data_IF_018825642393
#
_entry.id   IF_018825642393
#
_cell.length_a   1.000
_cell.length_b   1.000
_cell.length_c   1.000
_cell.angle_alpha   90.00
_cell.angle_beta   90.00
_cell.angle_gamma   90.00
#
_symmetry.space_group_name_H-M   'P 1'
#
loop_
_entity.id
_entity.type
_entity.pdbx_description
1 polymer ?
#
# COMPACT_ATOMS: atom_id res chain seq x y z
N UNK A 1 -18.53 -15.35 17.87
CA UNK A 1 -17.26 -15.23 17.15
C UNK A 1 -17.37 -14.03 15.65
N UNK A 2 -17.24 -13.38 15.94
CA UNK A 2 -17.40 -12.03 14.38
C UNK A 2 -16.82 -12.97 13.54
N UNK A 3 -17.42 -13.72 12.41
CA UNK A 3 -17.09 -14.06 11.10
C UNK A 3 -16.10 -12.96 10.43
N UNK A 4 -15.09 -12.89 10.66
CA UNK A 4 -14.12 -11.53 10.27
C UNK A 4 -14.25 -11.82 8.33
N UNK A 5 -14.95 -11.44 7.65
CA UNK A 5 -14.90 -11.54 6.37
C UNK A 5 -13.78 -10.73 5.75
N UNK A 6 -12.90 -11.77 5.15
CA UNK A 6 -11.52 -11.62 4.60
C UNK A 6 -11.32 -10.74 3.67
N UNK A 7 -11.50 -9.15 3.95
CA UNK A 7 -11.86 -8.10 2.80
C UNK A 7 -10.42 -7.77 2.41
N UNK A 8 -10.27 -6.99 1.41
CA UNK A 8 -8.61 -6.49 1.13
C UNK A 8 -7.96 -5.50 1.59
N UNK A 9 -8.02 -4.60 1.57
CA UNK A 9 -7.20 -3.45 2.94
C UNK A 9 -7.98 -2.05 2.50
N UNK A 10 -7.92 -1.62 3.46
CA UNK A 10 -8.42 -0.11 3.91
C UNK A 10 -7.08 0.58 3.78
N UNK A 11 -7.44 1.73 3.88
CA UNK A 11 -5.98 3.02 3.50
C UNK A 11 -7.01 4.37 4.08
N UNK A 12 -6.99 5.11 4.96
CA UNK A 12 -6.96 6.25 5.78
C UNK A 12 -6.08 7.13 5.42
N UNK A 13 -6.23 7.98 4.28
CA UNK A 13 -5.75 9.53 4.40
C UNK A 13 -5.93 10.09 5.73
N UNK A 14 -5.19 10.31 6.85
CA UNK A 14 -4.75 11.08 8.04
C UNK A 14 -4.08 12.38 7.43
N UNK A 15 -3.80 12.75 6.32
CA UNK A 15 -3.35 14.30 5.90
C UNK A 15 -4.53 15.35 5.76
N UNK A 16 -4.15 16.17 5.43
CA UNK A 16 -5.08 17.50 4.71
C UNK A 16 -5.06 17.36 3.64
N UNK A 17 -4.19 16.97 2.86
CA UNK A 17 -3.92 16.80 1.37
C UNK A 17 -4.49 15.38 0.85
N UNK A 18 -5.33 15.56 -0.45
CA UNK A 18 -5.46 14.87 -1.45
C UNK A 18 -4.88 13.54 -1.81
N UNK A 19 -4.40 12.19 -1.40
CA UNK A 19 -3.56 10.88 -1.74
C UNK A 19 -4.27 10.49 -2.85
N UNK A 20 -2.91 9.52 -3.95
CA UNK A 20 -3.83 8.84 -4.78
C UNK A 20 -2.73 7.35 -4.37
N UNK A 21 -4.20 6.15 -4.50
CA UNK A 21 -3.49 4.81 -4.35
C UNK A 21 -3.78 4.02 -5.51
N UNK A 22 -2.61 2.69 -6.15
CA UNK A 22 -2.79 1.97 -6.93
C UNK A 22 -2.65 1.07 -6.00
N UNK A 23 -3.35 -0.02 -6.43
CA UNK A 23 -3.64 -1.60 -5.42
C UNK A 23 -3.86 -2.70 -6.46
N UNK A 24 -2.35 -3.12 -6.52
CA UNK A 24 -2.07 -4.10 -7.40
C UNK A 24 -3.14 -4.95 -7.39
N UNK A 25 -3.34 -5.73 -8.49
CA UNK A 25 -4.50 -6.88 -8.68
C UNK A 25 -3.74 -8.28 -9.60
N UNK A 26 -3.56 -8.90 -8.75
CA UNK A 26 -3.34 -10.34 -9.65
C UNK A 26 -4.66 -11.02 -10.58
N UNK A 27 -4.98 -10.41 -11.55
CA UNK A 27 -5.87 -10.81 -12.62
C UNK A 27 -5.43 -10.32 -13.95
N UNK A 28 -6.13 -10.85 -14.85
CA UNK A 28 -5.21 -10.77 -16.42
C UNK A 28 -4.67 -9.72 -17.17
N UNK A 29 -5.62 -8.51 -16.81
CA UNK A 29 -5.50 -7.23 -17.32
C UNK A 29 -4.88 -6.28 -16.11
N UNK A 30 -4.36 -6.58 -14.96
CA UNK A 30 -3.83 -5.70 -14.12
C UNK A 30 -5.18 -4.47 -14.19
N UNK A 31 -5.01 -3.74 -13.02
CA UNK A 31 -5.79 -2.42 -13.37
C UNK A 31 -4.85 -1.24 -12.41
N UNK A 32 -4.12 -0.61 -13.22
CA UNK A 32 -2.91 0.27 -12.95
C UNK A 32 -3.46 1.51 -12.61
N UNK A 33 -5.06 2.01 -12.53
CA UNK A 33 -5.13 3.30 -11.66
C UNK A 33 -4.63 3.71 -10.77
N UNK A 34 -4.72 4.65 -10.65
CA UNK A 34 -4.53 5.55 -9.14
C UNK A 34 -6.16 5.87 -8.56
N UNK A 35 -6.69 5.75 -8.11
CA UNK A 35 -7.60 5.85 -6.88
C UNK A 35 -7.07 7.13 -6.13
N UNK A 36 -8.28 7.77 -6.02
CA UNK A 36 -8.31 9.31 -4.98
C UNK A 36 -8.67 8.62 -3.72
N UNK A 37 -7.95 8.90 -2.94
CA UNK A 37 -8.38 9.07 -1.13
C UNK A 37 -8.44 10.40 -0.67
N UNK A 38 -9.89 11.15 -0.66
CA UNK A 38 -10.03 12.24 -0.38
C UNK A 38 -9.25 12.45 1.43
N UNK A 39 -9.07 13.98 2.24
CA UNK A 39 -8.24 14.11 3.38
C UNK A 39 -9.28 13.57 4.30
N UNK A 40 -8.95 13.40 5.21
CA UNK A 40 -9.60 12.80 6.33
C UNK A 40 -10.32 11.41 6.50
N UNK A 41 -9.98 10.70 5.32
CA UNK A 41 -11.46 9.51 5.05
C UNK A 41 -10.65 8.63 4.81
N UNK A 42 -11.49 7.44 4.56
CA UNK A 42 -10.77 5.59 4.53
C UNK A 42 -11.26 5.45 3.12
N UNK A 43 -10.28 4.88 2.59
CA UNK A 43 -10.82 3.83 1.15
C UNK A 43 -10.50 2.87 1.41
N UNK A 44 -11.21 1.69 0.73
CA UNK A 44 -11.28 0.42 1.08
C UNK A 44 -11.32 -0.77 -0.35
N UNK A 45 -10.76 -1.29 -0.79
CA UNK A 45 -10.44 -2.41 -1.46
C UNK A 45 -11.22 -4.01 -1.46
N UNK A 46 -12.33 -3.83 -0.26
CA UNK A 46 -12.83 -4.77 0.25
C UNK A 46 -13.05 -5.95 -0.81
N UNK A 47 -13.10 -5.80 -1.76
CA UNK A 47 -13.73 -7.08 -2.74
C UNK A 47 -12.23 -7.58 -4.08
N UNK A 48 -10.85 -7.08 -3.61
CA UNK A 48 -9.83 -7.33 -3.60
C UNK A 48 -9.14 -8.30 -2.98
N UNK A 49 -9.42 -9.37 -2.92
CA UNK A 49 -8.75 -10.28 -1.73
C UNK A 49 -8.15 -11.24 -2.43
N UNK A 50 -6.57 -11.21 -2.34
CA UNK A 50 -5.35 -11.60 -2.51
C UNK A 50 -5.01 -12.51 -1.42
N UNK A 51 -4.52 -14.07 -1.18
CA UNK A 51 -3.89 -14.17 0.06
C UNK A 51 -2.23 -13.87 -0.10
N UNK A 52 -1.20 -13.26 -1.19
CA UNK A 52 0.00 -13.03 -1.31
C UNK A 52 0.18 -11.99 -0.82
N UNK A 53 -1.32 -10.94 -0.42
CA UNK A 53 -1.11 -9.47 -0.16
C UNK A 53 -1.01 -8.90 -1.50
N UNK A 54 -0.58 -7.08 -1.46
CA UNK A 54 -0.61 -6.19 -2.45
C UNK A 54 0.72 -5.07 -2.39
N UNK A 55 0.97 -5.03 -3.24
CA UNK A 55 2.03 -3.78 -3.32
C UNK A 55 1.26 -2.41 -4.41
N UNK A 56 1.04 -1.78 -2.80
CA UNK A 56 0.61 -0.59 -3.08
C UNK A 56 1.27 1.09 -3.17
N UNK A 57 1.33 1.34 -4.79
CA UNK A 57 1.60 2.46 -5.27
C UNK A 57 1.03 3.98 -4.38
N UNK A 58 1.64 4.76 -3.51
CA UNK A 58 0.73 5.86 -3.07
C UNK A 58 1.56 6.86 -3.98
N UNK A 59 0.97 8.08 -4.73
CA UNK A 59 0.77 9.12 -5.27
C UNK A 59 0.62 10.71 -4.57
N UNK A 60 1.48 11.63 -4.50
CA UNK A 60 1.67 12.93 -4.23
C UNK A 60 2.37 13.95 -4.99
N UNK A 61 1.80 14.52 -5.70
CA UNK A 61 2.09 15.17 -6.76
C UNK A 61 2.93 14.26 -7.87
N UNK A 62 4.13 14.52 -8.66
CA UNK A 62 4.99 13.70 -9.33
C UNK A 62 5.50 12.45 -8.51
N UNK A 63 5.92 12.40 -7.03
CA UNK A 63 6.72 11.67 -6.51
C UNK A 63 5.57 10.59 -6.40
N UNK A 64 6.24 8.99 -6.43
CA UNK A 64 5.54 8.05 -6.05
C UNK A 64 6.61 6.78 -5.37
N UNK A 65 5.42 6.31 -4.27
CA UNK A 65 6.40 5.32 -3.26
C UNK A 65 5.49 4.10 -2.97
N UNK A 66 6.26 2.87 -3.26
CA UNK A 66 5.45 1.51 -2.91
C UNK A 66 5.87 1.21 -1.87
N UNK A 67 4.37 0.23 -1.18
CA UNK A 67 4.54 -0.28 0.09
C UNK A 67 4.10 -2.15 -0.42
N UNK A 68 4.94 -2.92 0.27
CA UNK A 68 3.87 -4.07 1.09
C UNK A 68 2.61 -4.09 1.47
N UNK A 69 1.65 -4.52 1.71
CA UNK A 69 0.83 -5.00 2.79
C UNK A 69 0.05 -6.48 2.36
N UNK A 70 -0.60 -6.76 3.57
CA UNK A 70 -0.85 -8.00 3.81
C UNK A 70 -2.83 -7.86 3.44
N UNK A 71 -3.01 -9.00 3.19
CA UNK A 71 -4.98 -8.68 2.66
C UNK A 71 -5.13 -8.56 4.63
N UNK A 72 -6.36 -7.50 4.91
CA UNK A 72 -7.06 -7.24 6.09
C UNK A 72 -6.30 -6.17 6.84
N UNK A 73 -5.03 -5.78 6.00
CA UNK A 73 -4.22 -4.07 5.96
C UNK A 73 -5.19 -3.28 6.71
N UNK A 74 -5.23 -2.57 7.22
CA UNK A 74 -5.97 -1.31 7.79
C UNK A 74 -4.34 0.01 7.94
N UNK A 75 -4.33 0.60 6.91
CA UNK A 75 -3.13 1.56 6.81
C UNK A 75 -3.86 2.90 7.03
N UNK A 76 -2.85 3.67 7.83
CA UNK A 76 -2.76 5.10 8.26
C UNK A 76 -1.76 5.81 6.89
N UNK A 77 -2.18 6.52 6.58
CA UNK A 77 -1.61 7.05 5.49
C UNK A 77 -1.48 9.04 5.71
N UNK A 78 -0.47 9.34 5.99
CA UNK A 78 0.22 10.59 6.60
C UNK A 78 0.74 11.66 5.18
N UNK A 79 1.70 11.14 4.79
CA UNK A 79 3.08 11.26 3.78
C UNK A 79 3.55 10.33 2.84
N UNK A 80 4.12 10.43 1.84
CA UNK A 80 4.63 8.80 0.91
C UNK A 80 5.98 8.54 2.04
N UNK A 81 6.63 9.29 3.06
CA UNK A 81 7.28 8.77 3.96
C UNK A 81 6.95 8.36 5.29
N UNK A 82 5.53 8.42 5.59
CA UNK A 82 4.89 8.19 6.89
C UNK A 82 3.61 7.36 6.43
N UNK A 83 3.98 5.85 6.15
CA UNK A 83 2.46 5.24 5.99
C UNK A 83 3.11 4.00 7.33
N UNK A 84 1.88 3.62 7.84
CA UNK A 84 1.64 2.65 8.91
C UNK A 84 0.75 2.06 8.79
N UNK A 85 0.75 0.29 9.03
CA UNK A 85 -0.11 -0.46 9.49
C UNK A 85 -0.74 -0.40 10.49
N UNK A 86 -1.74 -0.78 10.79
CA UNK A 86 -2.80 -0.80 12.13
C UNK A 86 -2.53 -2.30 12.60
N UNK A 87 -1.91 -2.45 13.72
CA UNK A 87 -1.68 -4.15 14.37
C UNK A 87 -2.55 -4.35 16.20
N UNK A 88 -2.68 -4.92 16.60
CA UNK A 88 -3.33 -5.34 17.91
C UNK A 88 -2.53 -4.79 18.57
N UNK A 89 -1.14 -4.65 18.35
CA UNK A 89 -0.10 -4.10 19.53
C UNK A 89 0.27 -2.38 18.69
N UNK A 90 -0.48 -1.83 18.34
CA UNK A 90 -0.26 -0.95 17.88
C UNK A 90 -0.23 -0.48 16.31
N UNK A 91 0.33 0.86 16.22
CA UNK A 91 0.81 1.44 14.88
C UNK A 91 2.41 0.93 14.17
N UNK A 92 2.44 0.45 13.15
CA UNK A 92 3.92 -0.32 12.60
C UNK A 92 4.09 0.84 11.66
N UNK A 93 5.35 1.46 10.96
CA UNK A 93 5.88 2.22 10.20
C UNK A 93 6.28 1.23 9.15
N UNK A 94 5.49 1.56 7.93
CA UNK A 94 6.16 0.33 7.00
C UNK A 94 7.18 1.31 5.93
N UNK A 95 7.98 0.58 5.70
CA UNK A 95 9.25 0.76 5.14
C UNK A 95 9.32 0.33 3.07
N UNK A 96 9.12 1.49 2.41
CA UNK A 96 9.53 1.35 1.24
C UNK A 96 9.71 0.07 0.32
N UNK A 97 9.39 -0.19 -0.39
CA UNK A 97 9.56 -0.84 -1.39
C UNK A 97 10.88 -0.79 -2.67
N UNK A 98 12.04 -1.18 -1.80
CA UNK A 98 13.77 -1.11 -2.69
C UNK A 98 13.85 -1.56 -3.88
N UNK A 99 14.70 -1.39 -4.95
CA UNK A 99 15.27 -1.97 -6.14
C UNK A 99 15.79 -2.74 -5.21
N UNK A 100 16.21 -4.21 -5.55
CA UNK A 100 17.55 -4.61 -5.46
C UNK A 100 18.81 -3.85 -5.85
N UNK A 101 19.78 -3.09 -5.02
CA UNK A 101 20.89 -2.69 -5.46
C UNK A 101 21.70 -4.49 -6.64
N UNK A 102 22.29 -4.42 -7.88
CA UNK A 102 22.65 -5.29 -8.27
C UNK A 102 24.11 -5.03 -7.49
N UNK A 103 24.68 -6.33 -7.22
CA UNK A 103 26.18 -6.52 -6.82
C UNK A 103 27.01 -6.28 -7.89
N UNK A 104 27.69 -5.47 -7.51
CA UNK A 104 28.93 -5.40 -8.63
C UNK A 104 29.70 -6.49 -8.88
N UNK A 105 29.52 -7.40 -10.19
CA UNK A 105 30.14 -8.23 -10.20
C UNK A 105 31.22 -7.84 -10.38
N UNK A 106 32.07 -7.82 -9.80
CA UNK A 106 34.35 -7.30 -10.80
C UNK A 106 34.53 -8.19 -11.82
N UNK A 107 34.40 -7.36 -12.41
CA UNK A 107 34.86 -7.68 -13.82
C UNK A 107 35.90 -7.98 -14.00
N UNK A 108 36.55 -9.34 -14.08
CA UNK A 108 37.61 -10.23 -14.30
C UNK A 108 37.95 -10.22 -15.61
N UNK A 109 38.83 -9.25 -15.65
CA UNK A 109 39.87 -9.06 -16.60
C UNK A 109 41.14 -9.62 -16.58
#
# INVERSE_FOLDING_TARGET
>A
MEDTKVTGITIYNSSFNEAFASVSRWNDNGDPNYFAIPPQQPQSWGTRVDPRGYVVCFKQGADVVAYYLLTGSYVTFQALNAVYVQTPTGAVKLTPLGAPVPSETAAAK
#
